data_IF_301965232107
#
_entry.id   IF_301965232107
#
_cell.length_a   1.000
_cell.length_b   1.000
_cell.length_c   1.000
_cell.angle_alpha   90.00
_cell.angle_beta   90.00
_cell.angle_gamma   90.00
#
_symmetry.space_group_name_H-M   'P 1'
#
loop_
_entity.id
_entity.type
_entity.pdbx_description
1 polymer ?
#
# COMPACT_ATOMS: atom_id res chain seq x y z
N UNK A 1 33.48 -3.34 72.68
CA UNK A 1 33.68 -2.99 71.36
C UNK A 1 33.67 -4.08 70.55
N UNK A 2 32.50 -4.83 70.65
CA UNK A 2 32.44 -6.08 69.70
C UNK A 2 31.40 -6.53 69.03
N UNK A 3 30.12 -6.22 69.59
CA UNK A 3 28.99 -6.38 68.48
C UNK A 3 28.55 -5.40 67.65
N UNK A 4 28.71 -4.24 68.03
CA UNK A 4 28.48 -3.16 66.68
C UNK A 4 28.87 -3.16 65.60
N UNK A 5 30.29 -4.21 65.09
CA UNK A 5 30.41 -4.41 64.05
C UNK A 5 30.23 -5.55 63.31
N UNK A 6 29.47 -6.42 64.29
CA UNK A 6 29.04 -7.57 63.85
C UNK A 6 27.59 -7.31 63.05
N UNK A 7 26.81 -6.44 63.81
CA UNK A 7 25.43 -5.90 63.35
C UNK A 7 25.60 -5.23 62.29
N UNK A 8 26.55 -4.51 61.71
CA UNK A 8 26.97 -3.68 60.51
C UNK A 8 27.43 -4.43 59.38
N UNK A 9 28.25 -5.88 59.61
CA UNK A 9 28.79 -6.79 58.90
C UNK A 9 27.14 -7.91 58.35
N UNK A 10 26.57 -8.00 58.90
CA UNK A 10 24.98 -8.71 58.84
C UNK A 10 24.24 -7.36 57.77
N UNK A 11 23.56 -6.09 58.21
CA UNK A 11 23.71 -4.92 57.41
C UNK A 11 23.53 -5.07 55.99
N UNK A 12 25.22 -5.23 56.10
CA UNK A 12 25.49 -5.34 54.48
C UNK A 12 25.36 -6.30 53.81
N UNK A 13 25.72 -7.46 54.51
CA UNK A 13 25.28 -8.72 53.38
C UNK A 13 23.60 -8.56 53.20
N UNK A 14 23.06 -8.72 53.91
CA UNK A 14 21.45 -8.08 53.38
C UNK A 14 21.14 -6.74 52.38
N UNK A 15 21.58 -5.89 52.53
CA UNK A 15 22.19 -4.68 51.01
C UNK A 15 22.52 -5.24 50.08
N UNK A 16 23.62 -6.07 50.32
CA UNK A 16 23.96 -6.73 48.76
C UNK A 16 23.31 -7.67 48.46
N UNK A 17 22.00 -8.83 49.40
CA UNK A 17 21.83 -9.76 48.62
C UNK A 17 20.19 -8.77 47.70
N UNK A 18 19.96 -8.25 48.64
CA UNK A 18 18.27 -6.99 48.02
C UNK A 18 18.79 -6.55 46.36
N UNK A 19 20.46 -6.38 46.63
CA UNK A 19 20.95 -5.29 45.35
C UNK A 19 20.71 -6.75 43.95
N UNK A 20 20.55 -8.15 44.42
CA UNK A 20 20.41 -9.22 43.23
C UNK A 20 19.39 -9.43 42.74
N UNK A 21 18.38 -9.36 43.83
CA UNK A 21 17.41 -8.88 42.84
C UNK A 21 16.55 -8.07 42.47
N UNK A 22 16.92 -6.96 42.42
CA UNK A 22 16.46 -5.34 41.11
C UNK A 22 17.61 -5.65 39.88
N UNK A 23 18.26 -6.51 39.12
CA UNK A 23 18.99 -6.33 38.11
C UNK A 23 18.21 -7.22 36.60
N UNK A 24 17.07 -7.70 37.35
CA UNK A 24 16.11 -8.29 35.98
C UNK A 24 14.99 -6.93 35.37
N UNK A 25 15.86 -5.90 35.61
CA UNK A 25 15.04 -5.18 34.72
C UNK A 25 15.27 -6.11 32.92
N UNK A 26 14.11 -6.41 32.46
CA UNK A 26 13.59 -6.60 31.20
C UNK A 26 14.56 -5.55 30.00
N UNK A 27 15.71 -6.21 29.62
CA UNK A 27 16.06 -6.51 28.27
C UNK A 27 15.36 -7.37 27.53
N UNK A 28 14.37 -7.52 27.03
CA UNK A 28 13.81 -7.87 26.21
C UNK A 28 14.24 -8.12 24.73
N UNK A 29 15.26 -8.07 24.76
CA UNK A 29 15.91 -8.67 23.97
C UNK A 29 16.62 -10.47 23.66
N UNK A 30 15.56 -11.17 23.86
CA UNK A 30 16.24 -12.39 23.46
C UNK A 30 16.37 -12.81 22.17
N UNK A 31 17.21 -13.20 22.01
CA UNK A 31 17.98 -13.67 20.76
C UNK A 31 17.28 -14.95 20.42
N UNK A 32 16.47 -14.84 19.94
CA UNK A 32 15.54 -16.05 19.30
C UNK A 32 16.80 -16.62 18.57
N UNK A 33 16.32 -17.97 19.04
CA UNK A 33 17.05 -19.55 18.06
C UNK A 33 16.54 -19.59 16.75
N UNK A 34 17.38 -20.04 15.70
CA UNK A 34 17.04 -19.95 14.27
C UNK A 34 15.71 -20.76 13.89
N UNK A 35 15.36 -21.79 14.30
CA UNK A 35 14.45 -23.00 14.38
C UNK A 35 13.10 -22.29 15.10
N UNK A 36 13.25 -21.10 15.91
CA UNK A 36 11.98 -20.57 17.06
C UNK A 36 11.50 -19.94 15.93
N UNK A 37 12.21 -19.06 14.93
CA UNK A 37 11.90 -18.06 14.42
C UNK A 37 11.39 -18.63 13.27
N UNK A 38 11.59 -20.00 12.69
CA UNK A 38 11.30 -20.70 11.46
C UNK A 38 9.95 -21.09 11.51
N UNK A 39 9.69 -21.62 12.90
CA UNK A 39 8.57 -22.12 14.29
C UNK A 39 7.63 -20.83 13.63
N UNK A 40 8.25 -19.84 13.97
CA UNK A 40 7.20 -18.86 14.59
C UNK A 40 6.80 -18.17 13.00
N UNK A 41 7.50 -17.98 11.92
CA UNK A 41 6.74 -17.76 10.88
C UNK A 41 6.01 -18.72 10.12
N UNK A 42 6.57 -20.19 10.40
CA UNK A 42 5.40 -20.69 9.86
C UNK A 42 4.16 -20.62 10.72
N UNK A 43 3.80 -20.94 11.86
CA UNK A 43 2.94 -20.31 12.53
C UNK A 43 1.80 -18.92 12.59
N UNK A 44 2.91 -18.12 11.81
CA UNK A 44 2.14 -16.28 11.81
C UNK A 44 1.56 -17.15 10.28
N UNK A 45 2.22 -17.36 9.24
CA UNK A 45 1.71 -17.80 7.77
C UNK A 45 0.48 -18.34 8.28
N UNK A 46 0.06 -19.96 8.68
CA UNK A 46 -1.31 -20.16 9.09
C UNK A 46 -2.06 -19.64 9.48
N UNK A 47 -2.01 -19.17 10.89
CA UNK A 47 -2.45 -17.63 10.79
C UNK A 47 -3.33 -16.84 10.28
N UNK A 48 -2.21 -16.13 9.30
CA UNK A 48 -2.69 -15.33 8.37
C UNK A 48 -3.63 -16.07 7.34
N UNK A 49 -3.42 -17.10 7.14
CA UNK A 49 -3.97 -18.47 6.01
C UNK A 49 -5.74 -18.30 6.40
N UNK A 50 -5.48 -19.09 7.93
CA UNK A 50 -6.88 -19.49 8.15
C UNK A 50 -7.84 -17.99 8.17
N UNK A 51 -7.24 -16.77 9.05
CA UNK A 51 -7.91 -15.82 9.73
C UNK A 51 -8.59 -14.89 7.91
N UNK A 52 -7.81 -15.21 6.79
CA UNK A 52 -7.57 -14.55 6.08
C UNK A 52 -9.16 -14.78 5.11
N UNK A 53 -9.69 -16.04 5.05
CA UNK A 53 -10.70 -16.84 5.14
C UNK A 53 -11.72 -17.12 6.00
N UNK A 54 -11.26 -16.76 6.76
CA UNK A 54 -12.74 -16.63 8.12
C UNK A 54 -14.21 -15.87 7.41
N UNK A 55 -15.34 -16.17 7.93
CA UNK A 55 -16.06 -14.95 7.55
C UNK A 55 -16.49 -14.16 8.16
N UNK A 56 -15.64 -13.61 9.75
CA UNK A 56 -15.67 -12.63 10.28
C UNK A 56 -15.19 -11.72 9.95
N UNK A 57 -15.64 -10.48 9.92
CA UNK A 57 -14.45 -9.21 9.71
C UNK A 57 -13.37 -8.96 10.46
N UNK A 58 -13.81 -9.55 11.70
CA UNK A 58 -12.66 -9.07 12.92
C UNK A 58 -11.85 -9.88 12.41
N UNK A 59 -11.96 -11.52 12.17
CA UNK A 59 -10.40 -12.33 11.89
C UNK A 59 -9.83 -11.61 10.85
N UNK A 60 -10.56 -10.99 9.72
CA UNK A 60 -9.72 -10.67 8.59
C UNK A 60 -8.68 -9.51 8.85
N UNK A 61 -9.31 -8.67 9.59
CA UNK A 61 -8.89 -7.68 10.37
C UNK A 61 -7.41 -7.84 11.09
N UNK A 62 -7.79 -8.87 12.23
CA UNK A 62 -6.78 -9.57 12.57
C UNK A 62 -5.63 -9.96 11.84
N UNK A 63 -5.76 -11.07 10.52
CA UNK A 63 -5.14 -11.39 9.83
C UNK A 63 -4.45 -10.16 8.86
N UNK A 64 -5.11 -8.88 8.48
CA UNK A 64 -4.11 -7.90 8.23
C UNK A 64 -2.91 -7.37 9.05
N UNK A 65 -3.37 -7.29 10.54
CA UNK A 65 -2.47 -6.75 11.20
C UNK A 65 -1.27 -7.69 11.05
N UNK A 66 -1.24 -8.98 11.66
CA UNK A 66 -0.32 -10.16 11.09
C UNK A 66 -0.11 -9.59 9.70
N UNK A 67 -0.31 -9.72 8.51
CA UNK A 67 0.35 -9.29 7.64
C UNK A 67 0.95 -7.86 7.15
N UNK A 68 1.11 -6.68 7.96
CA UNK A 68 1.55 -5.71 8.27
C UNK A 68 2.14 -5.85 8.82
N UNK A 69 2.93 -6.74 10.10
CA UNK A 69 3.69 -7.00 10.86
C UNK A 69 4.45 -7.60 10.16
N UNK A 70 4.83 -8.61 9.40
CA UNK A 70 5.00 -9.64 8.23
C UNK A 70 5.38 -8.75 7.20
N UNK A 71 5.08 -7.70 6.22
CA UNK A 71 5.82 -6.64 5.52
C UNK A 71 6.59 -5.87 6.02
N UNK A 72 6.20 -5.06 7.32
CA UNK A 72 7.04 -4.44 8.13
C UNK A 72 8.68 -5.49 8.31
N UNK A 73 8.71 -6.35 8.67
CA UNK A 73 9.77 -7.22 8.66
C UNK A 73 10.71 -7.85 7.70
N UNK A 74 9.73 -7.34 6.43
CA UNK A 74 10.71 -7.75 5.19
C UNK A 74 9.53 -9.46 4.54
N UNK A 75 8.73 -9.46 5.37
CA UNK A 75 8.40 -10.77 4.62
C UNK A 75 7.23 -10.54 3.48
N UNK A 76 7.10 -10.88 2.20
CA UNK A 76 6.55 -10.18 1.14
C UNK A 76 6.38 -11.48 0.07
N UNK A 77 6.25 -12.73 0.95
CA UNK A 77 6.05 -14.08 0.09
C UNK A 77 4.73 -14.43 -0.07
N UNK A 78 4.58 -15.86 -1.10
CA UNK A 78 3.29 -16.01 -1.94
C UNK A 78 2.11 -15.91 -0.45
N UNK A 79 2.35 -16.53 0.03
CA UNK A 79 0.89 -16.58 1.08
C UNK A 79 0.38 -14.85 2.00
N UNK A 80 1.59 -14.15 2.09
CA UNK A 80 1.02 -12.80 2.22
C UNK A 80 0.40 -12.58 1.03
N UNK A 81 1.24 -12.29 0.06
CA UNK A 81 0.16 -11.86 -1.33
C UNK A 81 -1.04 -12.71 -1.96
N UNK A 82 -1.28 -13.92 -2.11
CA UNK A 82 -2.11 -14.54 -1.93
C UNK A 82 -3.41 -14.20 -0.74
N UNK A 83 -3.24 -14.13 0.39
CA UNK A 83 -3.88 -13.67 1.71
C UNK A 83 -4.38 -12.23 1.61
N UNK A 84 -3.42 -11.33 0.57
CA UNK A 84 -3.89 -9.88 0.09
C UNK A 84 -5.13 -9.99 -0.66
N UNK A 85 -4.48 -10.46 -1.79
CA UNK A 85 -5.67 -11.24 -2.88
C UNK A 85 -6.91 -11.00 -2.60
N UNK A 86 -7.21 -11.86 -1.84
CA UNK A 86 -8.02 -12.72 -1.57
C UNK A 86 -8.93 -11.81 -0.66
N UNK A 87 -8.29 -10.51 0.71
CA UNK A 87 -8.69 -10.00 1.44
C UNK A 87 -9.63 -8.86 0.25
N UNK A 88 -8.69 -8.47 -0.56
CA UNK A 88 -9.18 -6.86 -1.44
C UNK A 88 -9.42 -7.36 -2.52
N UNK A 89 -10.01 -8.52 -2.99
CA UNK A 89 -11.25 -9.01 -3.37
C UNK A 89 -12.55 -9.60 -3.20
N UNK A 90 -12.74 -8.98 -2.11
CA UNK A 90 -13.69 -9.83 -1.43
C UNK A 90 -14.52 -8.93 -1.14
N UNK A 91 -16.03 -10.18 -1.14
CA UNK A 91 -17.09 -9.06 -1.85
C UNK A 91 -17.60 -8.27 -2.95
N UNK A 92 -16.64 -8.38 -3.65
CA UNK A 92 -16.50 -7.79 -5.35
C UNK A 92 -16.25 -9.03 -6.32
N UNK A 93 -15.28 -9.84 -6.66
CA UNK A 93 -14.74 -10.83 -7.07
C UNK A 93 -15.28 -12.48 -6.39
N UNK A 94 -14.82 -12.41 -4.87
CA UNK A 94 -15.17 -13.32 -4.02
C UNK A 94 -16.43 -13.34 -3.33
N UNK A 95 -17.50 -13.21 -3.95
CA UNK A 95 -18.83 -13.20 -3.04
C UNK A 95 -19.39 -14.02 -2.39
N UNK A 96 -19.74 -14.19 -1.25
CA UNK A 96 -20.70 -14.81 -0.50
C UNK A 96 -22.14 -14.25 -0.20
N UNK A 97 -22.80 -15.30 -0.53
CA UNK A 97 -24.57 -14.56 -0.65
C UNK A 97 -25.27 -15.76 0.51
N UNK A 98 -25.85 -15.21 1.02
CA UNK A 98 -27.20 -15.89 2.15
C UNK A 98 -28.29 -15.16 1.59
N UNK A 99 -29.56 -15.80 1.02
CA UNK A 99 -30.45 -15.97 1.10
C UNK A 99 -30.62 -14.56 0.22
N UNK A 100 -29.82 -14.43 -1.06
CA UNK A 100 -29.71 -13.26 -2.42
C UNK A 100 -28.71 -12.11 -1.67
N UNK A 101 -28.46 -12.49 -0.31
CA UNK A 101 -27.56 -10.83 0.29
C UNK A 101 -26.26 -11.37 0.01
N UNK A 102 -25.80 -10.00 -0.25
CA UNK A 102 -24.36 -10.15 -0.27
C UNK A 102 -23.59 -9.89 1.52
N UNK A 103 -22.91 -10.97 1.90
CA UNK A 103 -23.02 -11.04 3.55
C UNK A 103 -21.41 -10.56 3.80
N UNK A 104 -20.11 -10.75 2.86
CA UNK A 104 -18.87 -10.57 3.09
C UNK A 104 -18.44 -9.18 2.58
N UNK A 105 -19.55 -7.91 2.45
CA UNK A 105 -18.99 -7.11 1.83
C UNK A 105 -18.43 -5.91 3.13
N UNK A 106 -17.24 -6.28 3.24
CA UNK A 106 -16.20 -5.63 4.14
C UNK A 106 -15.21 -4.25 3.32
N UNK A 107 -15.51 -2.93 2.98
CA UNK A 107 -14.53 -2.30 2.24
C UNK A 107 -13.30 -1.34 2.93
N UNK A 108 -13.57 -1.59 4.73
CA UNK A 108 -12.41 -1.19 5.45
C UNK A 108 -11.83 -2.16 5.13
N UNK A 109 -11.60 -3.42 5.23
CA UNK A 109 -10.38 -5.13 4.73
C UNK A 109 -9.63 -4.57 3.67
N UNK A 110 -10.62 -4.40 2.48
CA UNK A 110 -10.15 -3.85 0.89
C UNK A 110 -9.32 -2.96 1.08
N UNK A 111 -9.80 -1.54 1.64
CA UNK A 111 -9.14 -0.54 2.30
C UNK A 111 -7.51 -0.72 2.49
N UNK A 112 -6.95 -1.66 3.40
CA UNK A 112 -6.68 -2.16 4.23
C UNK A 112 -5.59 -3.05 3.40
N UNK A 113 -6.19 -4.15 2.72
CA UNK A 113 -5.47 -4.62 2.07
C UNK A 113 -4.93 -4.09 0.74
N UNK A 114 -5.60 -3.23 0.04
CA UNK A 114 -4.81 -2.46 -1.15
C UNK A 114 -4.01 -1.83 -0.67
N UNK A 115 -3.90 -0.88 0.52
CA UNK A 115 -2.51 -0.05 0.68
C UNK A 115 -1.19 -0.76 1.23
N UNK A 116 -2.02 -2.68 1.42
CA UNK A 116 -0.66 -3.55 1.47
C UNK A 116 -0.18 -4.18 0.23
N UNK A 117 -1.09 -4.60 -0.78
CA UNK A 117 -0.79 -4.84 -1.52
C UNK A 117 0.14 -3.62 -2.59
N UNK A 118 -0.09 -2.15 -2.49
CA UNK A 118 0.69 -1.08 -2.77
C UNK A 118 2.22 -1.65 -2.24
N UNK A 119 2.24 -2.03 -1.18
CA UNK A 119 3.39 -2.18 -0.33
C UNK A 119 4.62 -3.11 -0.45
N UNK A 120 3.87 -4.05 -1.82
CA UNK A 120 4.63 -5.54 -1.87
C UNK A 120 4.99 -4.86 -3.13
N UNK A 121 4.60 -3.93 -4.34
CA UNK A 121 5.42 -3.51 -5.30
C UNK A 121 5.72 -4.16 -6.29
N UNK A 122 4.49 -5.26 -6.29
CA UNK A 122 5.22 -6.45 -7.13
C UNK A 122 3.63 -5.97 -8.86
N UNK A 123 4.56 -7.06 -9.93
CA UNK A 123 3.23 -7.12 -11.09
C UNK A 123 1.93 -7.40 -10.74
N UNK A 124 1.68 -8.68 -9.83
CA UNK A 124 0.97 -9.34 -9.20
C UNK A 124 0.08 -8.46 -8.96
N UNK A 125 0.79 -7.89 -7.94
CA UNK A 125 -0.16 -6.88 -6.53
C UNK A 125 -0.93 -5.84 -7.51
N UNK A 126 0.09 -5.57 -8.50
CA UNK A 126 -0.71 -4.21 -9.76
C UNK A 126 -1.78 -4.72 -10.13
N UNK A 127 -1.76 -6.34 -10.75
CA UNK A 127 -3.07 -6.93 -11.38
C UNK A 127 -4.32 -6.89 -10.56
N UNK A 128 -3.98 -7.59 -9.15
CA UNK A 128 -4.70 -7.03 -8.22
C UNK A 128 -5.50 -5.84 -7.75
N UNK A 129 -4.93 -4.49 -7.57
CA UNK A 129 -5.50 -3.28 -7.77
C UNK A 129 -6.09 -2.85 -8.71
N UNK A 130 -5.82 -3.18 -10.02
CA UNK A 130 -6.55 -2.99 -11.38
C UNK A 130 -7.59 -3.99 -11.05
N UNK A 131 -8.16 -4.95 -10.80
CA UNK A 131 -9.18 -6.14 -10.91
C UNK A 131 -10.11 -5.46 -9.90
N UNK A 132 -9.49 -4.83 -8.48
CA UNK A 132 -10.53 -3.92 -7.67
C UNK A 132 -10.71 -2.39 -8.34
N UNK A 133 -9.86 -2.20 -8.61
CA UNK A 133 -10.55 -0.69 -9.24
C UNK A 133 -11.38 -0.56 -10.27
N UNK A 134 -11.60 -2.16 -10.88
CA UNK A 134 -12.56 -2.26 -11.98
C UNK A 134 -14.53 -2.76 -11.50
N UNK A 135 -13.79 -3.27 -10.08
CA UNK A 135 -15.14 -4.11 -9.44
C UNK A 135 -15.50 -3.59 -8.49
N UNK A 136 -14.81 -2.57 -7.92
CA UNK A 136 -15.22 -1.90 -6.69
C UNK A 136 -16.22 -0.75 -6.77
N UNK A 137 -17.30 -0.59 -6.13
CA UNK A 137 -17.92 0.75 -6.26
C UNK A 137 -18.24 1.81 -5.18
N UNK A 138 -17.01 1.11 -3.75
CA UNK A 138 -16.85 2.26 -2.40
C UNK A 138 -15.75 2.91 -3.04
N UNK A 139 -16.06 4.33 -2.92
CA UNK A 139 -15.14 5.52 -3.49
C UNK A 139 -13.46 5.29 -2.43
N UNK A 140 -13.93 5.31 -1.16
CA UNK A 140 -12.89 5.02 -0.34
C UNK A 140 -11.90 4.10 -0.64
N UNK A 141 -12.61 3.10 -0.99
CA UNK A 141 -11.39 1.77 -1.55
C UNK A 141 -10.32 2.11 -3.03
N UNK A 142 -11.38 2.51 -3.64
CA UNK A 142 -10.84 2.78 -5.02
C UNK A 142 -9.95 4.03 -4.85
N UNK A 143 -10.16 5.55 -3.78
CA UNK A 143 -9.02 6.06 -3.44
C UNK A 143 -7.83 5.46 -3.43
N UNK A 144 -7.83 4.41 -2.46
CA UNK A 144 -6.73 3.50 -1.82
C UNK A 144 -5.89 2.64 -2.72
N UNK A 145 -7.15 2.22 -3.79
CA UNK A 145 -6.26 1.80 -4.57
C UNK A 145 -5.18 2.22 -6.02
N UNK A 146 -5.93 3.45 -6.02
CA UNK A 146 -5.36 4.05 -7.26
C UNK A 146 -3.91 4.78 -6.67
N UNK A 147 -4.12 5.31 -4.86
CA UNK A 147 -2.93 5.52 -4.59
C UNK A 147 -1.62 4.34 -4.22
N UNK A 148 -2.56 2.73 -3.85
CA UNK A 148 -1.64 2.01 -4.84
C UNK A 148 -0.76 1.53 -5.89
N UNK A 149 -1.67 1.67 -6.25
CA UNK A 149 -1.11 1.61 -8.58
C UNK A 149 -0.52 2.44 -8.26
N UNK A 150 -0.22 3.67 -7.90
CA UNK A 150 -0.04 5.15 -8.18
C UNK A 150 2.04 4.91 -7.37
N UNK A 151 1.73 4.08 -6.20
CA UNK A 151 3.33 3.61 -5.18
C UNK A 151 3.76 2.77 -5.81
N UNK A 152 3.10 1.59 -6.66
CA UNK A 152 3.66 0.46 -7.89
C UNK A 152 4.53 1.34 -8.68
N UNK A 153 3.72 2.11 -9.33
CA UNK A 153 4.39 3.22 -10.74
C UNK A 153 4.46 2.12 -11.86
N UNK A 154 4.35 0.91 -11.99
CA UNK A 154 4.25 -0.20 -13.20
C UNK A 154 2.91 0.21 -13.98
N UNK A 155 3.41 0.82 -14.98
CA UNK A 155 2.18 0.71 -16.31
C UNK A 155 2.06 0.40 -17.37
N UNK A 156 2.36 -0.91 -17.79
CA UNK A 156 2.96 -1.97 -18.62
C UNK A 156 1.68 -1.47 -19.55
N UNK A 157 2.02 -1.27 -21.00
CA UNK A 157 0.85 -1.20 -22.11
C UNK A 157 -0.23 -0.02 -21.84
N UNK A 158 -0.36 0.76 -19.99
CA UNK A 158 -0.59 1.81 -20.45
C UNK A 158 -2.10 1.48 -19.52
N UNK A 159 -1.97 0.11 -18.76
CA UNK A 159 -3.54 -0.64 -18.40
C UNK A 159 -3.82 0.35 -16.70
N UNK A 160 -2.61 0.94 -16.23
CA UNK A 160 -2.95 1.52 -14.94
C UNK A 160 -3.13 2.55 -15.29
N UNK A 161 -2.88 3.89 -16.32
CA UNK A 161 -3.57 5.03 -16.60
C UNK A 161 -4.98 4.99 -17.18
N UNK A 162 -5.51 3.74 -17.69
CA UNK A 162 -6.34 3.31 -18.23
C UNK A 162 -7.30 3.02 -17.35
N UNK A 163 -7.35 2.24 -16.20
CA UNK A 163 -8.09 2.04 -15.10
C UNK A 163 -8.70 2.84 -14.46
N UNK A 164 -7.27 4.08 -13.59
CA UNK A 164 -7.36 5.07 -13.14
C UNK A 164 -8.30 5.71 -13.76
N UNK A 165 -7.91 6.23 -15.42
CA UNK A 165 -9.08 6.97 -16.07
C UNK A 165 -10.74 7.22 -16.08
N UNK A 166 -10.98 5.48 -16.16
CA UNK A 166 -12.39 4.70 -16.33
C UNK A 166 -12.45 5.32 -15.02
N UNK A 167 -12.01 5.02 -13.91
CA UNK A 167 -12.51 5.23 -12.22
C UNK A 167 -13.13 6.57 -12.50
N UNK A 168 -12.46 7.23 -12.47
CA UNK A 168 -12.36 8.74 -12.26
C UNK A 168 -14.56 9.13 -13.42
N UNK A 169 -13.67 8.99 -14.58
CA UNK A 169 -14.87 8.93 -15.17
C UNK A 169 -16.09 8.83 -14.75
N UNK A 170 -16.18 7.29 -14.27
CA UNK A 170 -17.59 6.84 -13.20
C UNK A 170 -17.94 7.56 -12.43
N UNK A 171 -17.54 7.96 -11.58
CA UNK A 171 -17.96 9.05 -10.90
C UNK A 171 -18.06 10.23 -10.93
N UNK A 172 -17.28 10.66 -11.97
CA UNK A 172 -17.83 12.73 -12.58
C UNK A 172 -19.13 12.67 -13.46
N UNK A 173 -19.86 11.78 -13.54
CA UNK A 173 -21.08 12.14 -14.20
C UNK A 173 -21.81 12.59 -13.63
N UNK A 174 -22.04 11.38 -12.25
CA UNK A 174 -23.23 11.47 -11.32
C UNK A 174 -22.34 12.33 -9.95
N UNK A 175 -21.38 11.74 -9.54
CA UNK A 175 -20.67 12.71 -8.09
C UNK A 175 -19.44 12.58 -8.14
N UNK A 176 -19.19 13.93 -8.35
CA UNK A 176 -17.19 13.75 -8.91
C UNK A 176 -16.79 14.25 -7.09
N UNK A 177 -16.00 13.22 -7.14
CA UNK A 177 -15.68 12.77 -5.94
C UNK A 177 -13.65 13.40 -6.01
N UNK A 178 -13.69 14.32 -5.43
CA UNK A 178 -12.36 15.58 -5.40
C UNK A 178 -11.47 14.51 -4.61
N UNK A 179 -11.45 13.68 -3.58
CA UNK A 179 -10.33 12.77 -3.12
C UNK A 179 -10.01 12.19 -4.39
N UNK A 180 -10.70 11.20 -4.53
CA UNK A 180 -10.83 10.50 -5.58
C UNK A 180 -9.77 11.21 -7.11
N UNK A 181 -10.30 11.92 -7.64
CA UNK A 181 -10.00 12.89 -8.55
C UNK A 181 -8.31 13.66 -8.56
N UNK A 182 -8.22 14.04 -7.08
CA UNK A 182 -6.57 14.39 -6.69
C UNK A 182 -5.76 13.25 -6.33
N UNK A 183 -5.99 11.81 -6.26
CA UNK A 183 -5.70 11.01 -6.23
C UNK A 183 -5.09 10.20 -7.06
N UNK A 184 -5.69 10.44 -8.21
CA UNK A 184 -5.85 9.92 -9.91
C UNK A 184 -4.70 11.35 -10.69
N UNK A 185 -4.91 12.47 -10.04
CA UNK A 185 -4.09 13.00 -10.85
C UNK A 185 -2.28 13.20 -10.26
N UNK A 186 -2.17 12.79 -8.87
CA UNK A 186 -0.77 12.39 -8.09
C UNK A 186 -0.49 10.94 -8.67
N UNK A 187 -1.40 9.72 -9.27
CA UNK A 187 -0.95 8.78 -9.85
C UNK A 187 -0.58 8.92 -11.02
N UNK A 188 -1.07 10.04 -12.16
CA UNK A 188 -0.53 10.26 -13.22
C UNK A 188 0.81 10.88 -13.13
N UNK A 189 1.18 11.59 -12.25
CA UNK A 189 2.24 12.11 -12.04
C UNK A 189 3.63 11.67 -11.78
N UNK A 190 2.85 10.26 -10.70
CA UNK A 190 4.22 9.49 -10.44
C UNK A 190 4.45 8.31 -11.46
N UNK A 191 3.36 7.71 -12.69
CA UNK A 191 3.47 7.30 -13.66
C UNK A 191 4.50 7.98 -14.35
N UNK A 192 4.04 8.82 -14.67
CA UNK A 192 5.21 10.25 -15.84
C UNK A 192 6.79 10.53 -14.82
N UNK A 193 6.52 10.10 -13.83
CA UNK A 193 8.12 10.03 -13.31
C UNK A 193 8.80 8.84 -13.28
N UNK A 194 7.60 7.76 -12.79
CA UNK A 194 8.50 6.27 -13.36
C UNK A 194 8.45 6.14 -14.49
N UNK A 195 7.70 6.33 -15.77
CA UNK A 195 7.85 6.04 -17.26
C UNK A 195 8.48 6.96 -18.07
N UNK A 196 9.05 7.84 -17.46
CA UNK A 196 9.63 9.14 -18.50
C UNK A 196 8.41 9.75 -19.31
N UNK A 197 7.35 10.04 -18.74
CA UNK A 197 6.53 10.85 -19.27
C UNK A 197 5.25 9.77 -19.46
N UNK A 198 3.77 10.54 -19.61
CA UNK A 198 2.85 9.65 -19.43
C UNK A 198 1.84 10.06 -21.32
N UNK A 199 1.97 9.06 -21.77
CA UNK A 199 1.50 8.99 -23.32
C UNK A 199 0.07 8.75 -23.78
N UNK A 200 -0.89 8.13 -22.80
CA UNK A 200 -1.88 7.69 -22.83
C UNK A 200 -2.48 8.79 -22.78
N UNK A 201 -3.44 8.73 -23.83
CA UNK A 201 -4.49 9.80 -24.43
C UNK A 201 -5.89 9.79 -23.32
N UNK A 202 -6.13 8.67 -22.40
CA UNK A 202 -7.08 8.79 -21.38
C UNK A 202 -6.59 9.63 -20.32
N UNK A 203 -5.32 9.17 -19.68
CA UNK A 203 -4.73 10.02 -18.71
C UNK A 203 -5.02 11.65 -19.18
N UNK A 204 -4.58 11.91 -20.38
CA UNK A 204 -4.82 13.40 -20.45
C UNK A 204 -6.04 14.04 -20.55
N UNK A 205 -6.61 13.09 -21.13
CA UNK A 205 -8.57 13.53 -21.07
C UNK A 205 -8.74 13.44 -19.76
N UNK A 206 -8.95 12.89 -18.80
CA UNK A 206 -9.04 12.52 -17.40
C UNK A 206 -8.49 14.13 -16.68
N UNK A 207 -7.24 14.49 -17.07
CA UNK A 207 -6.79 15.46 -15.93
C UNK A 207 -7.58 16.68 -16.56
N UNK A 208 -7.71 17.54 -18.23
CA UNK A 208 -8.50 18.38 -18.80
C UNK A 208 -9.81 18.12 -18.14
N UNK A 209 -10.51 16.89 -17.85
CA UNK A 209 -12.03 16.71 -17.52
C UNK A 209 -12.25 17.44 -16.06
N UNK A 210 -10.71 16.73 -15.04
CA UNK A 210 -10.70 17.61 -13.66
C UNK A 210 -10.54 18.85 -13.84
N UNK A 211 -10.06 19.75 -14.40
CA UNK A 211 -9.84 21.06 -14.38
C UNK A 211 -10.29 21.75 -14.80
N UNK A 212 -11.31 21.87 -15.63
CA UNK A 212 -12.73 22.21 -16.21
C UNK A 212 -13.78 21.75 -15.90
N UNK A 213 -14.09 20.10 -15.01
CA UNK A 213 -15.33 19.86 -14.33
C UNK A 213 -15.95 20.22 -13.64
N UNK A 214 -16.76 19.53 -12.61
CA UNK A 214 -17.50 20.36 -11.85
C UNK A 214 -16.32 19.64 -10.20
N UNK A 215 -15.25 19.93 -10.32
CA UNK A 215 -14.65 20.01 -8.89
C UNK A 215 -14.43 20.53 -7.92
N UNK A 216 -13.88 20.88 -6.86
CA UNK A 216 -13.75 22.33 -6.03
C UNK A 216 -12.06 23.10 -6.56
N UNK A 217 -12.02 24.38 -6.43
CA UNK A 217 -11.11 24.80 -7.31
C UNK A 217 -10.02 24.68 -6.77
N UNK A 218 -9.22 24.23 -5.49
CA UNK A 218 -8.19 23.57 -5.22
C UNK A 218 -8.11 22.41 -6.52
N UNK A 219 -8.54 21.43 -6.45
CA UNK A 219 -9.27 20.33 -7.34
C UNK A 219 -7.85 20.87 -8.67
N UNK A 220 -9.41 21.47 -9.46
CA UNK A 220 -9.35 22.04 -10.64
C UNK A 220 -7.67 22.48 -11.05
N UNK A 221 -6.93 23.25 -9.87
CA UNK A 221 -5.71 24.27 -9.85
C UNK A 221 -4.45 23.01 -10.19
N UNK A 222 -4.77 22.19 -9.54
CA UNK A 222 -4.02 20.97 -9.28
C UNK A 222 -3.90 20.38 -10.76
N UNK A 223 -5.18 19.78 -11.21
CA UNK A 223 -5.00 19.26 -12.77
C UNK A 223 -4.71 20.17 -13.75
N UNK A 224 -4.36 21.35 -13.33
CA UNK A 224 -4.38 22.63 -14.34
C UNK A 224 -2.15 21.90 -14.43
N UNK A 225 -1.96 22.50 -13.34
CA UNK A 225 -0.48 21.80 -13.31
C UNK A 225 0.04 20.93 -13.17
N UNK A 226 -0.73 19.71 -13.13
CA UNK A 226 -0.15 18.30 -13.51
C UNK A 226 -0.12 18.63 -15.15
N UNK A 227 -0.93 19.15 -15.39
CA UNK A 227 -1.17 18.97 -17.19
C UNK A 227 0.31 19.69 -17.74
N UNK A 228 0.83 20.94 -17.04
CA UNK A 228 1.99 22.17 -17.53
C UNK A 228 3.20 20.72 -17.10
N UNK A 229 3.18 20.04 -15.99
CA UNK A 229 4.30 19.15 -15.82
C UNK A 229 4.22 18.55 -17.05
N UNK A 230 3.74 17.36 -17.24
CA UNK A 230 3.50 16.19 -18.06
C UNK A 230 3.95 17.22 -19.41
N UNK A 231 3.65 18.29 -19.81
CA UNK A 231 4.21 18.69 -21.22
C UNK A 231 5.33 18.93 -21.16
N UNK A 232 6.10 19.47 -20.01
CA UNK A 232 7.40 19.46 -19.93
C UNK A 232 8.43 18.10 -20.51
N UNK A 233 7.95 16.98 -19.66
CA UNK A 233 8.43 15.59 -20.33
C UNK A 233 8.09 15.34 -21.58
N UNK A 234 7.05 15.68 -22.47
CA UNK A 234 6.98 15.44 -24.15
C UNK A 234 8.21 16.77 -24.44
N UNK A 235 8.55 18.13 -23.90
CA UNK A 235 9.66 18.73 -24.66
C UNK A 235 10.82 18.34 -24.68
N UNK A 236 11.22 17.61 -23.06
CA UNK A 236 12.53 16.91 -22.73
C UNK A 236 12.74 15.53 -24.08
N UNK A 237 12.24 14.95 -23.89
CA UNK A 237 12.28 14.12 -24.95
C UNK A 237 12.36 14.05 -26.27
N UNK A 238 11.74 15.49 -26.87
CA UNK A 238 11.74 15.62 -28.08
C UNK A 238 13.54 16.19 -28.25
N UNK A 239 14.18 16.88 -27.24
CA UNK A 239 15.17 17.06 -27.18
C UNK A 239 15.88 16.48 -27.07
N UNK A 240 16.20 15.48 -26.79
CA UNK A 240 17.23 14.24 -26.70
C UNK A 240 17.14 13.52 -27.75
N UNK A 241 15.91 13.11 -28.75
CA UNK A 241 16.35 12.29 -29.89
C UNK A 241 16.30 13.75 -31.03
N UNK A 242 16.48 14.88 -30.82
CA UNK A 242 17.23 15.34 -32.09
C UNK A 242 18.88 15.78 -31.82
N UNK A 243 19.12 15.87 -30.38
CA UNK A 243 20.33 15.82 -30.01
C UNK A 243 20.89 14.30 -30.59
N UNK A 244 20.53 13.24 -30.30
CA UNK A 244 21.29 11.66 -30.83
C UNK A 244 21.54 11.94 -32.51
N UNK A 245 20.41 12.26 -33.37
CA UNK A 245 20.49 12.19 -34.31
C UNK A 245 21.12 13.42 -35.29
N UNK A 246 21.44 14.35 -34.49
CA UNK A 246 22.67 15.24 -35.08
C UNK A 246 24.16 14.96 -34.86
N UNK A 247 24.04 14.05 -33.51
CA UNK A 247 25.62 13.31 -33.72
C UNK A 247 25.85 11.99 -34.51
N UNK A 248 24.97 11.32 -34.67
CA UNK A 248 25.09 10.26 -35.58
C UNK A 248 25.31 10.91 -37.00
N UNK A 249 25.12 12.03 -38.02
CA UNK A 249 25.17 12.49 -38.95
C UNK A 249 26.44 13.21 -38.83
N UNK A 250 27.58 13.51 -37.57
CA UNK A 250 28.50 14.13 -37.59
C UNK A 250 29.97 12.98 -37.49
N UNK A 251 29.53 12.24 -38.10
CA UNK A 251 30.19 10.60 -37.90
C UNK A 251 30.44 10.01 -38.75
N UNK A 252 30.03 10.95 -40.19
CA UNK A 252 30.24 9.64 -41.31
C UNK A 252 31.34 10.91 -42.07
#
# INVERSE_FOLDING_TARGET
MTNTKRIFALLAVFALAAGLVTAQTRNNNREMSVEESYLQESVELMIIREQSRAESRDMKLVALEYIGDAIDRGNTGEEIRSSLEYLGTEGIVNQTRENGRLVNNYPDVRTKAATYLGDLGTPEAKTTLIKMCLADNEPMVLTEVVKSLAKIGIDDNNETANAISWIVTRFDVLNPDNLLALSALEAYEKLAQHNGGIKDPSAIRTIIRIAEGNYIKPVQQRAKQVLMDLRKYNAQSQSQNNGQNASSKSGN
#
